data_IF_988095252720
#
_entry.id   IF_988095252720
#
_cell.length_a   1.000
_cell.length_b   1.000
_cell.length_c   1.000
_cell.angle_alpha   90.00
_cell.angle_beta   90.00
_cell.angle_gamma   90.00
#
_symmetry.space_group_name_H-M   'P 1'
#
loop_
_entity.id
_entity.type
_entity.pdbx_description
1 polymer ?
#
# COMPACT_ATOMS: atom_id res chain seq x y z
N UNK A 1 46.04 -1.60 43.82
CA UNK A 1 45.42 -2.70 42.81
C UNK A 1 44.09 -2.13 43.02
N UNK A 2 43.25 -1.37 43.87
CA UNK A 2 41.83 -0.96 43.86
C UNK A 2 41.54 0.25 42.89
N UNK A 3 42.67 1.39 43.10
CA UNK A 3 42.41 2.29 42.03
C UNK A 3 42.66 2.15 40.75
N UNK A 4 43.07 1.35 39.98
CA UNK A 4 43.33 1.73 39.27
C UNK A 4 42.19 0.97 37.92
N UNK A 5 41.05 0.05 39.11
CA UNK A 5 39.78 -0.37 38.37
C UNK A 5 38.58 0.45 38.86
N UNK A 6 39.03 1.89 39.34
CA UNK A 6 38.01 2.85 38.91
C UNK A 6 38.01 3.72 37.76
N UNK A 7 39.26 3.79 37.58
CA UNK A 7 39.69 4.57 36.14
C UNK A 7 39.11 3.91 34.98
N UNK A 8 39.54 2.31 34.87
CA UNK A 8 38.89 1.76 33.68
C UNK A 8 36.99 1.77 33.75
N UNK A 9 36.59 1.59 35.16
CA UNK A 9 35.19 1.76 35.15
C UNK A 9 34.21 3.23 34.58
N UNK A 10 35.01 4.45 34.62
CA UNK A 10 34.85 5.61 34.13
C UNK A 10 35.03 5.87 32.74
N UNK A 11 35.78 5.38 32.23
CA UNK A 11 36.38 5.15 31.06
C UNK A 11 35.50 4.38 29.99
N UNK A 12 34.51 3.59 30.20
CA UNK A 12 33.90 2.65 29.28
C UNK A 12 32.42 2.95 29.58
N UNK A 13 32.02 4.32 30.65
CA UNK A 13 30.82 4.82 30.73
C UNK A 13 30.43 5.19 29.26
N UNK A 14 31.52 5.74 28.53
CA UNK A 14 31.40 7.07 27.88
C UNK A 14 30.98 6.46 26.01
N UNK A 15 30.68 5.30 26.55
CA UNK A 15 30.35 4.12 24.76
C UNK A 15 29.20 3.92 24.81
N UNK A 16 28.53 4.18 25.90
CA UNK A 16 26.80 3.36 25.78
C UNK A 16 26.24 5.06 25.82
N UNK A 17 26.55 6.09 25.87
CA UNK A 17 25.75 7.15 25.82
C UNK A 17 25.55 7.76 24.36
N UNK A 18 25.13 6.91 23.40
CA UNK A 18 25.20 7.51 21.91
C UNK A 18 23.92 7.11 20.79
N UNK A 19 23.43 6.07 21.35
CA UNK A 19 22.26 5.63 20.24
C UNK A 19 21.09 6.18 20.34
N UNK A 20 21.15 7.18 20.60
CA UNK A 20 19.97 8.22 20.39
C UNK A 20 19.78 8.21 18.85
N UNK A 21 19.20 7.08 18.01
CA UNK A 21 18.27 7.04 17.16
C UNK A 21 17.03 7.68 17.22
N UNK A 22 16.89 9.18 17.87
CA UNK A 22 15.34 9.38 17.81
C UNK A 22 15.24 9.50 16.47
N UNK A 23 14.63 8.35 15.80
CA UNK A 23 14.07 8.23 14.70
C UNK A 23 12.93 8.77 14.11
N UNK A 24 12.38 10.03 15.30
CA UNK A 24 10.98 10.34 15.03
C UNK A 24 10.73 11.77 15.29
N UNK A 25 11.83 12.41 15.12
CA UNK A 25 11.89 14.27 15.21
C UNK A 25 12.42 15.02 13.75
N UNK A 26 11.94 14.94 12.81
CA UNK A 26 11.94 15.34 11.84
C UNK A 26 10.38 15.78 11.29
N UNK A 27 9.26 15.73 11.67
CA UNK A 27 7.99 16.47 11.32
C UNK A 27 8.49 18.08 11.48
N UNK A 28 9.61 18.24 10.54
CA UNK A 28 9.58 19.68 9.64
C UNK A 28 8.42 20.20 9.83
N UNK A 29 8.01 21.34 10.03
CA UNK A 29 6.16 22.20 9.68
C UNK A 29 6.36 22.47 8.83
N UNK A 30 6.03 21.05 7.87
CA UNK A 30 5.43 20.82 6.41
C UNK A 30 4.09 21.82 6.33
N UNK A 31 3.82 22.80 5.62
CA UNK A 31 2.90 23.27 5.84
C UNK A 31 1.24 23.16 5.88
N UNK A 32 0.46 23.67 6.04
CA UNK A 32 -0.55 23.55 6.71
C UNK A 32 -1.45 22.43 5.92
N UNK A 33 -1.23 22.60 4.60
CA UNK A 33 -1.86 21.74 3.22
C UNK A 33 -1.61 20.26 3.08
N UNK A 34 -0.36 19.98 3.79
CA UNK A 34 0.35 18.43 4.03
C UNK A 34 -0.15 17.96 5.06
N UNK A 35 -0.54 18.46 6.22
CA UNK A 35 -1.09 18.12 7.63
C UNK A 35 -2.05 17.32 7.26
N UNK A 36 -3.24 18.83 6.69
CA UNK A 36 -4.49 17.89 5.90
C UNK A 36 -4.25 16.22 5.28
N UNK A 37 -3.60 16.45 4.15
CA UNK A 37 -3.51 15.08 3.59
C UNK A 37 -2.97 14.10 4.32
N UNK A 38 -1.93 13.95 5.53
CA UNK A 38 -1.13 12.87 5.79
C UNK A 38 -2.26 12.79 6.72
N UNK A 39 -3.16 13.59 7.57
CA UNK A 39 -4.54 13.39 8.70
C UNK A 39 -5.33 12.65 7.43
N UNK A 40 -5.46 12.93 6.52
CA UNK A 40 -6.63 12.27 5.55
C UNK A 40 -6.16 11.39 5.09
N UNK A 41 -4.81 10.58 5.32
CA UNK A 41 -4.14 9.10 4.82
C UNK A 41 -4.90 7.76 5.25
N UNK A 42 -5.56 8.22 6.49
CA UNK A 42 -6.26 7.03 7.53
C UNK A 42 -7.43 6.91 6.64
N UNK A 43 -8.10 7.65 5.92
CA UNK A 43 -8.97 7.00 4.43
C UNK A 43 -8.42 7.02 3.25
N UNK A 44 -7.35 7.26 3.23
CA UNK A 44 -6.97 6.93 1.76
C UNK A 44 -7.43 5.71 1.06
N UNK A 45 -7.44 6.22 -0.30
CA UNK A 45 -7.61 5.06 -1.27
C UNK A 45 -6.34 4.08 -1.89
N UNK A 46 -6.40 2.47 -1.71
CA UNK A 46 -5.36 2.07 -1.79
C UNK A 46 -5.85 1.32 -3.24
N UNK A 47 -4.53 1.49 -3.70
CA UNK A 47 -4.09 0.47 -5.36
C UNK A 47 -2.72 -0.13 -5.43
N UNK A 48 -2.55 -1.51 -6.14
CA UNK A 48 -1.35 -2.24 -6.07
C UNK A 48 -1.25 -1.99 -7.42
N UNK A 49 -0.40 -1.60 -8.05
CA UNK A 49 0.82 -1.59 -9.14
C UNK A 49 1.49 -2.68 -9.26
N UNK A 50 1.51 -3.14 -10.61
CA UNK A 50 3.20 -3.44 -10.91
C UNK A 50 3.96 -2.56 -11.57
N UNK A 51 5.42 -2.93 -10.90
CA UNK A 51 6.43 -2.07 -11.53
C UNK A 51 7.30 -1.78 -9.99
N UNK A 52 8.30 -0.80 -10.18
CA UNK A 52 9.32 -0.64 -9.30
C UNK A 52 8.76 0.60 -8.77
N UNK A 53 9.00 1.48 -7.15
CA UNK A 53 8.69 2.46 -6.67
C UNK A 53 9.37 3.62 -7.58
N UNK A 54 10.01 3.40 -8.43
CA UNK A 54 10.13 4.97 -9.58
C UNK A 54 9.99 4.96 -10.42
N UNK A 55 9.66 3.59 -11.36
CA UNK A 55 8.89 3.42 -12.78
C UNK A 55 7.50 4.31 -12.37
N UNK A 56 6.83 3.28 -11.13
CA UNK A 56 5.83 3.91 -10.75
C UNK A 56 5.14 5.82 -10.37
N UNK A 57 6.74 6.11 -9.63
CA UNK A 57 6.47 7.35 -9.43
C UNK A 57 6.24 8.08 -10.53
N UNK A 58 6.84 7.72 -11.48
CA UNK A 58 7.26 8.42 -13.06
C UNK A 58 5.94 8.52 -13.45
N UNK A 59 5.04 6.95 -13.40
CA UNK A 59 4.00 6.89 -14.52
C UNK A 59 2.82 7.82 -13.62
N UNK A 60 2.63 7.78 -12.60
CA UNK A 60 1.64 8.60 -11.71
C UNK A 60 2.05 9.89 -11.86
N UNK A 61 3.31 10.66 -12.05
CA UNK A 61 3.13 12.15 -12.28
C UNK A 61 3.22 12.46 -13.71
N UNK A 62 3.15 11.28 -15.00
CA UNK A 62 3.24 11.18 -16.13
C UNK A 62 1.07 11.68 -16.63
N UNK A 63 0.69 10.47 -15.76
CA UNK A 63 -0.62 10.85 -16.02
C UNK A 63 -1.70 11.63 -14.76
N UNK A 64 -0.76 12.42 -13.69
CA UNK A 64 -1.39 13.81 -13.26
C UNK A 64 -0.90 15.11 -13.88
N UNK A 65 0.09 14.99 -14.74
CA UNK A 65 -0.12 15.82 -15.20
C UNK A 65 -0.76 16.23 -16.39
N UNK A 66 -1.04 15.21 -17.48
CA UNK A 66 -1.82 14.73 -18.31
C UNK A 66 -3.53 14.84 -17.88
N UNK A 67 -3.28 14.74 -16.82
CA UNK A 67 -4.96 15.23 -16.35
C UNK A 67 -5.31 16.44 -16.01
N UNK A 68 -4.23 17.40 -15.98
CA UNK A 68 -4.39 18.92 -15.72
C UNK A 68 -3.99 19.36 -14.49
N UNK A 69 -3.58 18.16 -13.43
CA UNK A 69 -3.42 18.72 -11.90
C UNK A 69 -2.08 19.52 -11.88
N UNK A 70 -2.63 20.28 -10.86
CA UNK A 70 -1.28 21.52 -10.30
C UNK A 70 -0.61 20.75 -9.53
N UNK A 71 0.52 20.22 -9.51
CA UNK A 71 1.20 19.66 -8.68
C UNK A 71 2.75 20.62 -7.91
N UNK A 72 2.22 21.27 -6.88
CA UNK A 72 3.00 21.46 -5.82
C UNK A 72 4.22 21.23 -5.05
N UNK A 73 4.37 19.82 -5.09
CA UNK A 73 5.38 18.77 -3.79
C UNK A 73 5.79 18.09 -4.90
N UNK A 74 6.64 17.35 -4.89
CA UNK A 74 7.09 16.40 -5.62
C UNK A 74 8.45 15.75 -4.55
N UNK A 75 8.43 14.79 -3.96
CA UNK A 75 9.90 14.60 -3.14
C UNK A 75 9.66 12.82 -3.63
N UNK A 76 10.56 12.54 -4.26
CA UNK A 76 10.80 11.16 -4.63
C UNK A 76 10.77 10.20 -4.01
N UNK A 77 12.08 10.79 -2.81
CA UNK A 77 12.81 10.34 -2.04
C UNK A 77 11.74 9.47 -0.78
N UNK A 78 10.73 10.46 -0.85
CA UNK A 78 9.31 9.76 0.46
C UNK A 78 8.56 8.82 -0.18
N UNK A 79 8.39 9.09 -1.88
CA UNK A 79 7.48 8.73 -2.23
C UNK A 79 6.48 9.57 -2.56
N UNK A 80 6.04 11.18 -2.37
CA UNK A 80 5.22 11.66 -2.34
C UNK A 80 4.93 12.48 -3.41
N UNK A 81 3.77 12.75 -3.65
CA UNK A 81 3.15 13.90 -4.96
C UNK A 81 2.13 14.58 -4.06
N UNK A 82 2.06 15.58 -4.33
CA UNK A 82 0.92 16.60 -3.35
C UNK A 82 0.54 17.23 -4.69
N UNK A 83 -0.43 17.77 -4.79
CA UNK A 83 -1.21 18.36 -6.23
C UNK A 83 -2.67 18.82 -5.72
N UNK A 84 -3.32 20.40 -6.26
CA UNK A 84 -4.47 20.57 -6.02
C UNK A 84 -5.01 19.95 -7.20
N UNK A 85 -6.57 20.04 -7.25
CA UNK A 85 -7.64 18.95 -8.68
C UNK A 85 -7.52 19.63 -9.72
N UNK A 86 -7.41 21.53 -9.98
CA UNK A 86 -6.94 21.79 -11.30
C UNK A 86 -6.97 23.52 -10.59
N UNK A 87 -6.40 24.33 -11.45
CA UNK A 87 -5.86 26.13 -10.96
C UNK A 87 -7.40 26.55 -10.39
N UNK A 88 -8.68 26.15 -10.60
CA UNK A 88 -9.63 26.65 -10.40
C UNK A 88 -9.94 25.82 -8.96
N UNK A 89 -9.82 24.49 -8.66
CA UNK A 89 -10.06 23.68 -7.46
C UNK A 89 -8.86 23.04 -6.66
N UNK A 90 -9.13 24.13 -5.69
CA UNK A 90 -8.46 23.94 -4.93
C UNK A 90 -7.89 22.96 -3.81
N UNK A 91 -9.02 21.79 -4.27
CA UNK A 91 -9.00 20.68 -3.45
C UNK A 91 -7.82 20.24 -3.47
N UNK A 92 -6.97 19.58 -2.26
CA UNK A 92 -5.84 19.15 -2.05
C UNK A 92 -5.95 17.83 -2.54
N UNK A 93 -4.60 16.97 -2.58
CA UNK A 93 -4.90 15.58 -3.00
C UNK A 93 -3.25 15.21 -2.84
N UNK A 94 -2.77 13.95 -2.38
CA UNK A 94 -2.01 13.43 -2.24
C UNK A 94 -1.46 12.06 -2.47
N UNK A 95 -0.36 11.82 -3.51
CA UNK A 95 -0.19 10.15 -3.70
C UNK A 95 1.18 9.92 -3.07
N UNK A 96 0.91 8.71 -2.16
CA UNK A 96 1.72 8.19 -1.40
C UNK A 96 2.08 6.94 -2.44
N UNK A 97 3.65 6.67 -2.29
CA UNK A 97 3.99 5.43 -3.01
C UNK A 97 5.01 4.67 -2.23
N UNK A 98 4.63 3.23 -2.02
CA UNK A 98 5.96 2.57 -1.13
C UNK A 98 5.89 1.19 -1.65
N UNK A 99 7.08 0.52 -1.97
CA UNK A 99 7.83 -0.38 -2.90
C UNK A 99 6.90 -1.62 -1.58
N UNK A 100 6.51 -2.68 -2.69
CA UNK A 100 6.06 -3.78 -2.07
C UNK A 100 7.19 -4.89 -2.88
N UNK A 101 7.70 -6.35 -2.41
CA UNK A 101 8.44 -7.28 -2.51
C UNK A 101 7.71 -7.86 -3.84
N UNK A 102 8.49 -8.09 -4.35
CA UNK A 102 8.02 -8.80 -6.13
C UNK A 102 8.07 -7.68 -7.26
N UNK A 103 8.24 -6.72 -6.80
CA UNK A 103 8.46 -5.23 -7.93
C UNK A 103 7.28 -5.08 -8.53
N UNK A 104 6.41 -4.67 -6.73
CA UNK A 104 4.83 -3.91 -6.81
C UNK A 104 4.99 -3.01 -6.16
N UNK A 105 3.66 -1.66 -6.65
CA UNK A 105 4.36 -1.15 -5.79
C UNK A 105 2.83 0.00 -5.23
N UNK A 106 2.76 -0.24 -4.01
CA UNK A 106 1.11 0.64 -3.48
C UNK A 106 1.37 1.95 -3.71
N UNK A 107 -0.17 2.33 -4.07
CA UNK A 107 -0.34 4.09 -4.42
C UNK A 107 -1.41 4.08 -2.74
N UNK A 108 -1.35 4.72 -2.60
CA UNK A 108 -2.25 5.00 -1.24
C UNK A 108 -2.47 6.85 -1.94
N UNK A 109 -3.79 6.66 -2.09
CA UNK A 109 -4.36 8.30 -2.28
C UNK A 109 -5.38 8.85 -1.48
N UNK A 110 -4.71 10.54 -0.81
CA UNK A 110 -5.01 10.86 0.35
C UNK A 110 -6.02 12.26 -0.02
N UNK A 111 -7.08 12.50 -0.09
CA UNK A 111 -7.27 13.71 0.23
C UNK A 111 -8.77 13.92 1.38
N UNK A 112 -9.28 15.25 1.97
CA UNK A 112 -9.90 15.61 2.34
C UNK A 112 -11.52 14.84 2.12
N UNK A 113 -11.86 15.48 0.48
CA UNK A 113 -12.59 15.05 -0.77
C UNK A 113 -12.71 13.45 -0.86
N UNK A 114 -13.72 12.95 -0.81
CA UNK A 114 -13.78 11.50 -1.42
C UNK A 114 -14.04 11.44 -2.87
N UNK A 115 -14.41 12.44 -3.60
CA UNK A 115 -14.71 12.43 -5.16
C UNK A 115 -12.85 13.08 -5.48
N UNK A 116 -12.28 13.73 -4.84
CA UNK A 116 -11.10 13.81 -5.00
C UNK A 116 -10.31 12.40 -5.35
N UNK A 117 -10.71 12.03 -4.31
CA UNK A 117 -9.95 10.40 -4.37
C UNK A 117 -10.16 9.59 -4.91
N UNK A 118 -11.43 9.30 -5.49
CA UNK A 118 -11.90 8.53 -6.59
C UNK A 118 -11.77 9.06 -7.84
N UNK A 119 -11.70 9.85 -7.77
CA UNK A 119 -11.11 10.58 -9.38
C UNK A 119 -9.82 10.47 -9.66
N UNK A 120 -9.19 10.58 -8.82
CA UNK A 120 -7.50 10.63 -8.90
C UNK A 120 -7.58 9.06 -9.10
N UNK A 121 -8.07 7.84 -8.53
CA UNK A 121 -7.98 6.55 -8.56
C UNK A 121 -8.50 5.94 -9.74
N UNK A 122 -9.75 6.89 -10.29
CA UNK A 122 -10.00 6.53 -12.05
C UNK A 122 -8.77 7.13 -12.70
N UNK A 123 -8.14 8.04 -12.90
CA UNK A 123 -7.67 8.86 -13.43
C UNK A 123 -5.75 7.68 -13.25
N UNK A 124 -5.78 7.40 -12.44
CA UNK A 124 -4.45 6.39 -12.24
C UNK A 124 -4.49 4.71 -12.26
N UNK A 125 -5.88 4.90 -12.75
CA UNK A 125 -6.40 3.14 -13.37
C UNK A 125 -5.58 2.79 -14.43
N UNK A 126 -5.32 3.23 -15.17
CA UNK A 126 -4.72 3.43 -16.80
C UNK A 126 -3.19 2.44 -16.42
N UNK A 127 -2.92 2.77 -14.75
CA UNK A 127 -1.12 1.62 -14.79
C UNK A 127 -1.58 0.53 -14.06
N UNK A 128 -2.95 -0.02 -14.06
CA UNK A 128 -2.89 -1.65 -13.77
C UNK A 128 -3.13 -2.27 -15.25
N UNK A 129 -3.06 -3.44 -14.82
CA UNK A 129 -2.63 -4.25 -15.65
C UNK A 129 -4.53 -4.45 -16.53
N UNK A 130 -4.91 -4.45 -17.74
CA UNK A 130 -6.14 -4.89 -18.13
C UNK A 130 -6.86 -5.79 -17.22
N UNK A 131 -7.60 -6.43 -16.69
CA UNK A 131 -8.46 -7.27 -16.10
C UNK A 131 -8.14 -8.51 -16.62
N UNK A 132 -7.41 -9.35 -16.76
CA UNK A 132 -7.18 -10.94 -16.93
C UNK A 132 -8.97 -11.11 -16.96
N UNK A 133 -8.94 -11.79 -18.38
CA UNK A 133 -10.27 -12.39 -18.88
C UNK A 133 -10.57 -13.87 -17.97
N UNK A 134 -11.72 -13.66 -17.41
CA UNK A 134 -12.09 -14.28 -16.32
C UNK A 134 -11.79 -15.57 -16.81
N UNK A 135 -11.12 -16.44 -16.18
CA UNK A 135 -11.28 -17.84 -16.93
C UNK A 135 -12.62 -18.61 -16.03
N UNK A 136 -13.78 -18.56 -16.89
CA UNK A 136 -14.96 -19.02 -16.99
C UNK A 136 -13.93 -20.53 -15.82
N UNK A 137 -15.24 -21.19 -14.52
CA UNK A 137 -14.50 -22.35 -13.84
C UNK A 137 -14.91 -22.97 -15.15
N UNK A 138 -14.05 -23.91 -15.11
CA UNK A 138 -13.85 -25.18 -16.13
C UNK A 138 -14.96 -26.32 -15.02
N UNK A 139 -16.03 -26.36 -15.88
CA UNK A 139 -17.09 -27.16 -15.79
C UNK A 139 -16.43 -28.18 -14.68
N UNK A 140 -16.88 -28.42 -13.23
CA UNK A 140 -16.17 -30.08 -12.38
C UNK A 140 -17.19 -30.87 -13.14
N UNK A 141 -16.64 -31.97 -13.24
CA UNK A 141 -17.36 -32.94 -14.00
C UNK A 141 -18.10 -33.82 -13.02
N UNK A 142 -19.21 -33.93 -13.51
CA UNK A 142 -20.74 -34.60 -12.72
C UNK A 142 -20.42 -35.86 -12.20
N UNK A 143 -19.80 -35.69 -11.35
CA UNK A 143 -19.70 -36.94 -10.71
C UNK A 143 -21.01 -38.06 -10.75
N UNK A 144 -21.23 -38.74 -11.81
CA UNK A 144 -22.34 -39.97 -11.83
C UNK A 144 -22.49 -40.94 -10.88
N UNK A 145 -23.75 -40.49 -9.97
CA UNK A 145 -24.19 -41.32 -8.81
C UNK A 145 -24.14 -42.63 -9.12
N UNK A 146 -23.56 -43.05 -8.40
CA UNK A 146 -22.83 -44.82 -8.63
C UNK A 146 -24.90 -45.38 -7.60
N UNK A 147 -25.36 -45.73 -8.93
CA UNK A 147 -26.86 -46.72 -8.34
C UNK A 147 -26.64 -47.94 -7.31
N UNK A 148 -26.85 -47.78 -6.07
CA UNK A 148 -27.04 -48.94 -5.49
C UNK A 148 -28.21 -50.19 -6.04
N UNK A 149 -27.47 -51.13 -6.58
CA UNK A 149 -27.66 -52.45 -6.34
C UNK A 149 -28.68 -52.98 -5.05
N UNK A 150 -29.60 -53.57 -4.83
CA UNK A 150 -30.68 -53.95 -3.71
C UNK A 150 -30.20 -55.91 -4.15
N UNK A 151 -29.49 -56.18 -3.53
CA UNK A 151 -29.03 -57.83 -3.11
C UNK A 151 -30.42 -58.39 -2.86
N UNK A 152 -31.17 -59.63 -3.39
CA UNK A 152 -31.73 -60.16 -2.91
C UNK A 152 -31.53 -61.73 -2.61
N UNK A 153 -32.19 -62.17 -1.46
CA UNK A 153 -31.98 -63.42 -0.75
C UNK A 153 -30.99 -63.39 0.29
N UNK A 154 -31.27 -64.52 1.14
CA UNK A 154 -32.49 -64.89 1.93
C UNK A 154 -31.86 -65.44 2.77
N UNK A 155 -32.83 -66.39 3.87
CA UNK A 155 -32.44 -67.11 4.60
C UNK A 155 -32.06 -66.85 6.18
N UNK A 156 -32.34 -67.18 7.38
CA UNK A 156 -32.99 -67.84 8.26
C UNK A 156 -33.30 -68.31 9.43
N UNK A 157 -34.92 -67.97 9.57
CA UNK A 157 -35.21 -68.45 11.25
C UNK A 157 -36.42 -69.24 11.21
N UNK A 158 -36.53 -70.65 11.73
CA UNK A 158 -36.95 -71.34 12.71
C UNK A 158 -38.46 -71.64 12.93
N UNK A 159 -39.08 -72.68 12.55
CA UNK A 159 -40.47 -72.92 13.26
C UNK A 159 -40.42 -74.46 12.52
#
# INVERSE_FOLDING_TARGET
MREILIVLAVAGSVLFSGCASVGERMHGVLGTSIREIEVSRVKSVQMVVPGDRDAVYTAVLAELKKAGRYIYRRERNEGVIAFYMSAENTTVAGVFLRGLEGGKTEIEIASPSSYARDTVREELSALLPPPEPERKPSAVPEENDTKPTVGADEQETSG
#
